data_IF_371751027896
#
_entry.id   IF_371751027896
#
_cell.length_a   1.000
_cell.length_b   1.000
_cell.length_c   1.000
_cell.angle_alpha   90.00
_cell.angle_beta   90.00
_cell.angle_gamma   90.00
#
_symmetry.space_group_name_H-M   'P 1'
#
loop_
_entity.id
_entity.type
_entity.pdbx_description
1 polymer ?
#
# COMPACT_ATOMS: atom_id res chain seq x y z
N UNK A 1 48.57 18.35 31.47
CA UNK A 1 47.86 19.11 31.08
C UNK A 1 46.67 19.10 32.57
N UNK A 2 46.45 19.98 32.66
CA UNK A 2 45.76 21.50 33.25
C UNK A 2 44.47 21.38 32.15
N UNK A 3 43.36 20.95 32.56
CA UNK A 3 42.06 21.80 32.56
C UNK A 3 41.10 21.86 33.81
N UNK A 4 41.38 23.00 34.56
CA UNK A 4 40.88 23.64 35.81
C UNK A 4 38.92 23.51 35.06
N UNK A 5 38.38 22.63 36.04
CA UNK A 5 36.87 22.91 36.19
C UNK A 5 36.83 23.61 36.97
N UNK A 6 36.51 25.04 37.30
CA UNK A 6 35.87 25.54 38.22
C UNK A 6 34.74 25.43 38.52
N UNK A 7 34.61 24.84 39.90
CA UNK A 7 33.20 24.43 40.73
C UNK A 7 32.90 25.97 41.25
N UNK A 8 32.40 26.35 40.54
CA UNK A 8 31.61 27.67 40.76
C UNK A 8 30.18 27.32 42.10
N UNK A 9 30.81 27.22 42.96
CA UNK A 9 29.77 27.30 44.50
C UNK A 9 29.06 28.82 44.39
N UNK A 10 28.38 28.24 43.86
CA UNK A 10 27.11 29.19 43.62
C UNK A 10 26.11 29.04 45.31
N UNK A 11 26.36 30.19 46.16
CA UNK A 11 25.44 29.73 47.70
C UNK A 11 23.60 29.94 46.86
N UNK A 12 22.92 29.01 46.72
CA UNK A 12 21.47 29.04 46.66
C UNK A 12 20.74 28.66 47.84
N UNK A 13 20.08 29.70 48.24
CA UNK A 13 19.27 29.24 49.37
C UNK A 13 18.48 27.85 49.60
N UNK A 14 18.20 27.20 51.02
CA UNK A 14 17.73 26.12 50.80
C UNK A 14 16.39 26.77 51.14
N UNK A 15 15.88 26.71 49.88
CA UNK A 15 14.37 26.55 50.21
C UNK A 15 14.04 25.28 49.92
N UNK A 16 13.37 24.65 50.76
CA UNK A 16 12.41 23.20 50.18
C UNK A 16 11.95 23.44 48.91
N UNK A 17 12.10 23.33 47.97
CA UNK A 17 11.79 23.22 46.79
C UNK A 17 11.24 21.97 46.26
N UNK A 18 9.67 21.82 46.10
CA UNK A 18 8.99 20.17 45.25
C UNK A 18 9.51 19.63 44.49
N UNK A 19 9.77 18.72 44.43
CA UNK A 19 10.02 17.39 43.64
C UNK A 19 9.02 17.49 42.43
N UNK A 20 8.97 17.58 41.00
CA UNK A 20 7.67 17.38 40.28
C UNK A 20 8.44 16.42 39.16
N UNK A 21 7.72 15.20 39.33
CA UNK A 21 8.05 14.54 37.80
C UNK A 21 6.70 13.99 36.93
N UNK A 22 6.97 14.06 35.76
CA UNK A 22 5.81 13.85 34.58
C UNK A 22 6.48 12.62 33.72
N UNK A 23 5.52 11.35 34.11
CA UNK A 23 6.15 10.24 33.40
C UNK A 23 5.19 10.32 31.94
N UNK A 24 5.41 10.01 30.93
CA UNK A 24 4.62 9.53 29.74
C UNK A 24 4.79 8.42 29.44
N UNK A 25 3.29 7.68 29.23
CA UNK A 25 3.07 6.53 29.05
C UNK A 25 2.52 5.88 27.67
N UNK A 26 3.48 5.09 26.87
CA UNK A 26 2.83 4.94 25.80
C UNK A 26 2.94 2.84 25.47
N UNK A 27 1.70 2.53 25.52
CA UNK A 27 1.35 0.81 25.28
C UNK A 27 2.43 0.35 26.63
N UNK A 28 1.71 0.91 27.53
CA UNK A 28 1.98 0.58 29.27
C UNK A 28 3.40 0.98 29.50
N UNK A 29 4.22 1.46 28.76
CA UNK A 29 5.36 1.66 29.07
C UNK A 29 5.86 2.86 29.38
N UNK A 30 6.43 3.33 30.61
CA UNK A 30 7.26 4.63 30.33
C UNK A 30 8.26 4.75 29.40
N UNK A 31 7.72 5.67 28.29
CA UNK A 31 8.91 6.54 27.25
C UNK A 31 9.46 7.21 27.50
N UNK A 32 9.04 8.21 28.41
CA UNK A 32 9.96 9.38 28.46
C UNK A 32 9.38 10.02 29.99
N UNK A 33 10.69 10.58 30.83
CA UNK A 33 10.31 10.77 31.81
C UNK A 33 11.13 12.44 32.33
N UNK A 34 10.64 13.22 32.92
CA UNK A 34 10.91 14.56 33.16
C UNK A 34 11.49 15.41 34.74
N UNK A 35 11.89 15.47 35.06
CA UNK A 35 11.94 16.22 36.33
C UNK A 35 11.93 17.55 36.57
N UNK A 36 11.40 18.30 37.68
CA UNK A 36 11.57 19.70 37.94
C UNK A 36 11.48 20.15 39.19
N UNK A 37 12.01 21.20 39.40
CA UNK A 37 11.66 21.89 40.69
C UNK A 37 10.31 22.72 40.71
N UNK A 38 9.37 22.67 42.13
CA UNK A 38 8.05 23.00 41.42
C UNK A 38 7.01 22.73 40.54
N UNK A 39 7.51 23.11 39.07
CA UNK A 39 7.04 22.60 38.00
C UNK A 39 7.83 22.01 36.76
N UNK A 40 6.70 21.61 36.19
CA UNK A 40 7.78 21.08 34.85
C UNK A 40 6.89 21.65 33.93
N UNK A 41 7.91 22.12 32.46
CA UNK A 41 7.02 22.53 31.72
C UNK A 41 7.05 21.86 30.52
N UNK A 42 6.04 22.07 29.84
CA UNK A 42 6.11 20.46 29.24
C UNK A 42 5.99 21.17 27.76
N UNK A 43 6.00 22.59 27.16
CA UNK A 43 5.54 23.08 25.94
C UNK A 43 6.42 22.59 24.94
N UNK A 44 7.38 22.20 25.00
CA UNK A 44 8.48 21.25 24.09
C UNK A 44 8.17 20.39 24.13
N UNK A 45 7.32 19.53 24.11
CA UNK A 45 6.93 17.76 23.91
C UNK A 45 5.63 17.72 23.24
N UNK A 46 5.12 18.67 23.04
CA UNK A 46 3.80 18.02 21.82
C UNK A 46 4.08 17.58 20.69
N UNK A 47 5.03 18.33 20.34
CA UNK A 47 6.03 17.26 18.67
C UNK A 47 6.99 16.46 19.08
N UNK A 48 7.70 16.40 20.08
CA UNK A 48 8.61 15.00 20.16
C UNK A 48 8.19 13.85 19.85
N UNK A 49 8.64 13.45 18.87
CA UNK A 49 8.37 12.27 18.00
C UNK A 49 8.77 10.94 19.29
N UNK A 50 7.92 10.61 19.75
CA UNK A 50 7.85 9.02 19.88
C UNK A 50 7.26 8.00 18.96
N UNK A 51 8.04 7.49 18.41
CA UNK A 51 7.86 6.13 17.63
C UNK A 51 6.81 6.20 16.49
N UNK A 52 6.54 7.39 15.67
CA UNK A 52 5.33 7.50 14.76
C UNK A 52 5.68 6.72 13.94
N UNK A 53 6.72 5.83 13.51
CA UNK A 53 7.11 4.47 12.74
C UNK A 53 6.36 3.34 13.04
N UNK A 54 5.73 3.23 14.31
CA UNK A 54 4.63 2.11 15.10
C UNK A 54 3.64 2.62 15.63
N UNK A 55 3.22 3.55 16.11
CA UNK A 55 2.23 4.16 16.55
C UNK A 55 2.04 5.63 16.02
N UNK A 56 0.44 5.47 15.79
CA UNK A 56 -0.34 6.80 15.50
C UNK A 56 -0.91 7.78 16.97
N UNK A 57 -0.13 8.67 17.46
CA UNK A 57 -0.67 9.01 18.66
C UNK A 57 -1.85 9.94 17.99
N UNK A 58 -3.02 9.71 18.80
CA UNK A 58 -4.40 10.62 18.58
C UNK A 58 -4.03 11.41 19.72
N UNK A 59 -3.17 11.13 21.22
CA UNK A 59 -3.48 12.67 22.51
C UNK A 59 -2.74 11.84 23.31
N UNK A 60 -2.74 12.93 24.24
CA UNK A 60 -2.07 12.77 25.54
C UNK A 60 -3.26 13.26 27.07
N UNK A 61 -3.31 12.07 27.38
CA UNK A 61 -4.34 11.87 28.80
C UNK A 61 -3.78 12.04 29.87
N UNK A 62 -4.02 12.97 31.03
CA UNK A 62 -4.37 12.62 32.41
C UNK A 62 -4.92 11.48 32.86
N UNK A 63 -4.54 10.48 34.09
CA UNK A 63 -5.20 9.35 34.70
C UNK A 63 -6.66 9.52 34.61
N UNK A 64 -6.81 10.82 34.68
CA UNK A 64 -8.54 11.13 35.36
C UNK A 64 -9.12 11.11 33.89
N UNK A 65 -8.53 11.27 32.22
CA UNK A 65 -8.77 11.46 31.47
C UNK A 65 -9.20 12.81 30.65
N UNK A 66 -8.44 13.61 31.82
CA UNK A 66 -8.68 14.42 30.99
C UNK A 66 -7.64 15.37 29.65
N UNK A 67 -7.43 15.29 28.99
CA UNK A 67 -6.47 15.84 28.30
C UNK A 67 -5.65 16.90 28.18
N UNK A 68 -4.25 16.55 28.00
CA UNK A 68 -3.08 17.42 28.54
C UNK A 68 -2.92 18.44 27.30
N UNK A 69 -3.25 19.99 28.19
CA UNK A 69 -2.93 21.32 27.67
C UNK A 69 -1.13 20.63 27.63
N UNK A 70 -0.82 21.26 26.37
CA UNK A 70 0.88 21.30 26.63
C UNK A 70 1.52 23.19 27.02
N UNK A 71 0.40 23.73 26.61
CA UNK A 71 0.78 25.13 26.98
C UNK A 71 0.87 25.53 28.50
N UNK A 72 0.39 24.78 29.47
CA UNK A 72 0.02 24.81 31.25
C UNK A 72 1.67 23.95 31.80
N UNK A 73 2.41 24.44 32.55
CA UNK A 73 3.03 23.97 33.07
C UNK A 73 2.16 22.70 34.58
N UNK A 74 2.54 21.75 34.70
CA UNK A 74 2.60 21.01 35.86
C UNK A 74 2.99 21.33 37.06
N UNK A 75 2.71 21.31 38.37
CA UNK A 75 3.11 21.42 39.92
C UNK A 75 3.13 20.51 40.41
N UNK A 76 2.04 19.12 40.02
CA UNK A 76 2.06 18.07 40.39
C UNK A 76 2.88 17.21 40.10
N UNK A 77 3.08 15.84 40.37
CA UNK A 77 3.92 14.57 39.70
C UNK A 77 2.53 13.99 38.99
N UNK A 78 2.97 13.54 37.84
CA UNK A 78 1.35 13.24 37.09
C UNK A 78 2.11 11.90 35.95
N UNK A 79 1.34 11.04 36.04
CA UNK A 79 1.19 10.37 34.59
C UNK A 79 0.40 10.36 33.52
N UNK A 80 0.77 10.72 32.60
CA UNK A 80 0.24 10.98 31.06
C UNK A 80 0.03 10.19 30.03
N UNK A 81 -0.86 9.14 30.18
CA UNK A 81 -1.09 8.45 29.02
C UNK A 81 -1.79 8.99 27.67
N UNK A 82 -0.97 8.17 26.84
CA UNK A 82 -0.73 8.54 25.09
C UNK A 82 -2.12 7.20 24.78
N UNK A 83 -3.04 8.19 24.13
CA UNK A 83 -4.09 7.79 23.06
C UNK A 83 -3.12 7.60 21.78
N UNK A 84 -3.66 6.29 21.07
CA UNK A 84 -2.86 5.83 20.12
C UNK A 84 -3.58 4.46 19.28
N UNK A 85 -2.88 4.58 18.05
CA UNK A 85 -3.68 3.46 17.22
C UNK A 85 -2.02 3.06 16.45
N UNK A 86 -1.96 1.46 16.85
CA UNK A 86 -0.47 0.89 16.35
C UNK A 86 -1.06 0.75 14.48
N UNK A 87 0.53 0.96 14.03
CA UNK A 87 1.02 0.88 12.74
C UNK A 87 1.64 -0.23 12.94
N UNK A 88 0.97 -0.86 11.88
CA UNK A 88 1.55 -2.59 11.42
C UNK A 88 2.26 -2.37 9.94
N UNK A 89 3.53 -2.87 9.44
CA UNK A 89 4.27 -3.07 8.42
C UNK A 89 3.70 -4.19 7.61
N UNK A 90 3.28 -4.41 6.30
CA UNK A 90 2.74 -5.40 5.18
C UNK A 90 4.00 -5.13 4.59
N UNK A 91 4.74 -6.44 4.31
CA UNK A 91 5.63 -6.90 3.30
C UNK A 91 5.28 -7.23 2.03
N UNK A 92 5.43 -6.44 0.70
CA UNK A 92 5.15 -8.07 -0.27
C UNK A 92 6.43 -8.14 -1.11
N UNK A 93 6.67 -9.47 -1.10
CA UNK A 93 8.04 -10.64 -1.49
C UNK A 93 7.59 -11.37 -3.24
N UNK A 94 8.14 -10.67 -3.83
CA UNK A 94 8.32 -11.43 -5.14
C UNK A 94 9.57 -11.89 -5.45
N UNK A 95 9.35 -13.82 -5.51
CA UNK A 95 10.96 -14.45 -6.27
C UNK A 95 11.70 -14.11 -4.94
N UNK A 96 11.25 -14.28 -3.60
CA UNK A 96 12.32 -13.80 -2.52
C UNK A 96 13.11 -12.29 -2.27
N UNK A 97 11.96 -11.34 -3.08
CA UNK A 97 12.90 -10.09 -3.16
C UNK A 97 11.93 -8.97 -2.76
N UNK A 98 12.06 -8.02 -1.74
CA UNK A 98 11.19 -6.83 -0.82
C UNK A 98 10.43 -6.10 -2.32
N UNK A 99 9.35 -6.58 -3.00
CA UNK A 99 9.09 -5.58 -4.05
C UNK A 99 8.34 -3.97 -3.35
N UNK A 100 7.49 -4.22 -2.13
CA UNK A 100 7.04 -3.24 -1.83
C UNK A 100 6.52 -3.44 -0.20
N UNK A 101 6.17 -2.19 0.71
CA UNK A 101 6.45 -1.88 1.64
C UNK A 101 5.25 -1.05 2.17
N UNK A 102 4.44 -1.27 2.86
CA UNK A 102 3.52 -0.39 3.62
C UNK A 102 3.28 -0.35 5.03
N UNK A 103 2.94 0.80 5.22
CA UNK A 103 2.13 0.70 6.73
C UNK A 103 1.12 1.00 6.75
N UNK A 104 -0.01 0.36 7.54
CA UNK A 104 -1.39 0.20 7.72
C UNK A 104 -1.46 0.21 8.80
N UNK A 105 -2.91 1.36 9.57
CA UNK A 105 -3.33 1.31 11.01
C UNK A 105 -3.61 0.11 11.26
N UNK A 106 -4.02 -0.23 12.67
CA UNK A 106 -4.45 -1.43 13.23
C UNK A 106 -5.89 -1.06 12.83
N UNK A 107 -6.42 -2.30 12.25
CA UNK A 107 -7.75 -2.39 12.05
C UNK A 107 -8.57 -1.78 10.98
N UNK A 108 -7.42 -1.33 9.87
CA UNK A 108 -7.49 -0.66 8.70
C UNK A 108 -7.84 -1.99 7.46
N UNK A 109 -8.31 -1.90 6.06
CA UNK A 109 -8.34 -2.89 5.02
C UNK A 109 -7.31 -2.40 4.47
N UNK A 110 -6.64 -3.75 3.99
CA UNK A 110 -5.12 -3.32 3.04
C UNK A 110 -5.30 -3.61 1.51
N UNK A 111 -5.31 -2.84 0.84
CA UNK A 111 -5.49 -3.15 -1.02
C UNK A 111 -4.46 -3.05 -1.19
N UNK A 112 -4.32 -4.83 -1.99
CA UNK A 112 -3.29 -5.62 -1.99
C UNK A 112 -2.40 -4.64 -3.06
N UNK A 113 -1.50 -5.24 -3.01
CA UNK A 113 -0.51 -5.01 -3.83
C UNK A 113 -0.98 -5.52 -5.31
N UNK A 114 -1.16 -4.51 -6.32
CA UNK A 114 -1.20 -4.70 -7.65
C UNK A 114 0.39 -5.09 -8.54
N UNK A 115 0.34 -6.67 -8.33
CA UNK A 115 1.25 -7.21 -9.18
C UNK A 115 1.52 -6.62 -10.73
N UNK A 116 2.84 -6.24 -11.35
CA UNK A 116 3.01 -6.04 -12.52
C UNK A 116 3.11 -7.61 -13.16
N UNK A 117 2.47 -7.53 -14.62
CA UNK A 117 2.51 -9.20 -15.73
C UNK A 117 4.08 -9.33 -15.43
N UNK A 118 4.24 -10.36 -15.01
CA UNK A 118 5.47 -11.12 -14.89
C UNK A 118 5.90 -12.31 -16.14
N UNK A 119 6.96 -12.24 -17.11
CA UNK A 119 6.80 -12.67 -18.43
C UNK A 119 6.62 -14.36 -18.08
N UNK A 120 5.70 -14.92 -18.76
CA UNK A 120 5.61 -16.37 -18.20
C UNK A 120 5.23 -16.62 -16.93
N UNK A 121 4.79 -16.54 -16.23
CA UNK A 121 4.02 -16.86 -15.04
C UNK A 121 2.59 -16.01 -14.73
N UNK A 122 2.08 -16.71 -14.12
CA UNK A 122 0.47 -16.41 -13.76
C UNK A 122 0.74 -16.38 -12.07
N UNK A 123 0.04 -15.35 -11.90
CA UNK A 123 -0.26 -14.38 -10.56
C UNK A 123 -1.00 -15.51 -9.66
N UNK A 124 -1.09 -16.56 -9.14
CA UNK A 124 -2.31 -16.85 -8.06
C UNK A 124 -2.33 -16.31 -6.85
N UNK A 125 -1.77 -15.17 -6.50
CA UNK A 125 -2.20 -14.41 -5.14
C UNK A 125 -1.18 -14.05 -4.28
N UNK A 126 -1.20 -13.39 -3.31
CA UNK A 126 -0.11 -13.61 -1.98
C UNK A 126 -0.79 -14.19 -1.22
N UNK A 127 0.54 -14.98 -0.45
CA UNK A 127 0.06 -15.73 0.63
C UNK A 127 1.55 -15.45 1.60
N UNK A 128 0.98 -15.44 3.15
CA UNK A 128 1.67 -15.49 4.43
C UNK A 128 2.85 -16.61 4.57
N UNK A 129 3.33 -16.55 5.59
CA UNK A 129 4.10 -17.83 5.82
C UNK A 129 3.62 -19.27 6.18
N UNK A 130 2.15 -18.67 6.46
CA UNK A 130 1.40 -20.11 7.12
C UNK A 130 0.70 -20.51 5.62
N UNK A 131 0.67 -19.88 4.61
CA UNK A 131 -0.47 -20.14 3.24
C UNK A 131 -1.45 -19.50 3.07
N UNK A 132 -2.05 -18.96 4.11
CA UNK A 132 -2.75 -18.02 4.10
C UNK A 132 -2.96 -17.12 3.55
N UNK A 133 -4.42 -16.97 1.90
CA UNK A 133 -4.23 -16.03 1.20
C UNK A 133 -4.56 -14.83 1.85
N UNK A 134 -4.52 -13.63 1.09
CA UNK A 134 -4.61 -12.27 1.07
C UNK A 134 -6.11 -12.00 1.95
N UNK A 135 -6.94 -12.82 0.76
CA UNK A 135 -8.55 -12.48 0.81
C UNK A 135 -9.21 -13.13 2.68
N UNK A 136 -8.57 -13.85 2.79
CA UNK A 136 -8.91 -14.78 4.04
C UNK A 136 -8.42 -13.22 5.26
N UNK A 137 -8.01 -12.27 4.78
CA UNK A 137 -8.00 -11.07 6.44
C UNK A 137 -8.84 -10.33 5.75
N UNK A 138 -9.66 -10.00 6.79
CA UNK A 138 -10.86 -9.13 7.10
C UNK A 138 -10.09 -7.36 7.33
N UNK A 139 -9.33 -7.66 8.03
CA UNK A 139 -8.48 -6.39 8.80
C UNK A 139 -7.44 -7.04 9.16
N UNK A 140 -5.98 -6.52 9.14
CA UNK A 140 -5.06 -6.78 9.50
C UNK A 140 -5.01 -6.05 11.02
N UNK A 141 -4.21 -6.92 12.50
CA UNK A 141 -4.21 -7.08 13.42
C UNK A 141 -2.22 -7.18 13.68
N UNK A 142 -1.77 -7.19 13.06
CA UNK A 142 0.01 -7.38 13.15
C UNK A 142 0.98 -7.13 12.07
N UNK A 143 2.04 -7.29 12.13
CA UNK A 143 3.36 -7.50 10.67
C UNK A 143 3.40 -8.21 10.37
N UNK A 144 3.13 -8.76 8.80
CA UNK A 144 2.60 -9.55 8.07
C UNK A 144 3.67 -9.47 6.65
N UNK A 145 4.23 -10.59 6.09
CA UNK A 145 5.17 -11.06 5.10
C UNK A 145 3.89 -11.45 3.71
N UNK A 146 3.58 -10.97 2.95
CA UNK A 146 3.10 -11.70 1.78
C UNK A 146 3.88 -11.82 0.67
N UNK A 147 4.37 -13.27 0.08
CA UNK A 147 4.99 -14.10 -1.04
C UNK A 147 3.87 -14.05 -2.21
N UNK A 148 4.71 -13.56 -3.19
CA UNK A 148 3.88 -13.64 -4.52
C UNK A 148 3.56 -15.42 -4.62
N UNK A 149 2.17 -15.86 -4.72
CA UNK A 149 2.54 -17.39 -5.63
C UNK A 149 2.32 -17.24 -7.32
N UNK A 150 3.42 -17.84 -8.08
CA UNK A 150 3.76 -17.47 -9.11
C UNK A 150 3.67 -19.19 -9.64
N UNK A 151 3.75 -19.28 -10.74
CA UNK A 151 2.97 -20.24 -11.00
C UNK A 151 3.74 -20.21 -12.80
N UNK A 152 4.87 -20.82 -12.94
CA UNK A 152 5.18 -21.24 -14.46
C UNK A 152 4.78 -21.38 -15.78
N UNK A 153 3.94 -20.55 -16.55
CA UNK A 153 3.16 -20.33 -17.86
C UNK A 153 3.51 -20.03 -18.82
N UNK A 154 3.82 -20.45 -19.91
CA UNK A 154 4.38 -19.62 -21.24
C UNK A 154 2.99 -19.06 -21.67
N UNK A 155 3.25 -18.21 -21.85
CA UNK A 155 2.45 -16.91 -22.31
C UNK A 155 2.16 -17.47 -23.50
N UNK A 156 0.73 -17.25 -24.16
CA UNK A 156 0.38 -17.45 -25.80
C UNK A 156 -1.00 -16.75 -25.97
N UNK A 157 -0.66 -15.81 -26.74
CA UNK A 157 -1.84 -15.29 -27.73
C UNK A 157 -2.77 -16.08 -28.72
N UNK A 158 -3.61 -16.63 -28.33
CA UNK A 158 -4.41 -17.18 -29.10
C UNK A 158 -6.06 -17.01 -30.03
N UNK A 159 -5.68 -17.21 -31.07
CA UNK A 159 -6.95 -16.95 -31.80
C UNK A 159 -8.26 -18.23 -32.04
N UNK A 160 -9.56 -18.19 -32.05
CA UNK A 160 -9.91 -19.15 -32.03
C UNK A 160 -10.21 -19.51 -33.78
N UNK A 161 -9.91 -18.86 -34.58
CA UNK A 161 -10.06 -18.11 -36.05
C UNK A 161 -8.98 -17.11 -36.41
N UNK A 162 -8.48 -17.55 -37.55
CA UNK A 162 -7.45 -16.27 -38.18
C UNK A 162 -8.22 -15.36 -39.41
N UNK A 163 -9.55 -15.70 -39.27
CA UNK A 163 -10.27 -15.07 -39.79
C UNK A 163 -11.81 -15.03 -39.90
N UNK A 164 -12.50 -13.71 -39.69
CA UNK A 164 -13.53 -13.48 -39.45
C UNK A 164 -14.34 -12.66 -40.23
N UNK A 165 -15.49 -13.99 -41.25
CA UNK A 165 -16.55 -13.47 -42.15
C UNK A 165 -17.87 -12.56 -41.40
N UNK A 166 -17.36 -11.54 -42.63
CA UNK A 166 -19.10 -10.85 -42.04
C UNK A 166 -19.84 -10.95 -43.33
N UNK A 167 -21.16 -11.72 -43.52
CA UNK A 167 -22.08 -11.48 -44.64
C UNK A 167 -22.12 -10.46 -45.03
N UNK A 168 -22.07 -9.18 -44.60
CA UNK A 168 -22.26 -7.72 -44.74
C UNK A 168 -22.20 -6.84 -43.18
N UNK A 169 -22.79 -5.77 -43.62
CA UNK A 169 -22.45 -4.77 -42.55
C UNK A 169 -23.94 -4.81 -41.69
N UNK A 170 -24.66 -5.38 -42.19
CA UNK A 170 -25.67 -5.73 -41.28
C UNK A 170 -25.68 -6.35 -39.65
N UNK A 171 -24.74 -7.23 -40.34
CA UNK A 171 -24.62 -8.68 -39.29
C UNK A 171 -23.62 -7.79 -37.78
N UNK A 172 -23.36 -6.20 -38.13
CA UNK A 172 -22.93 -5.65 -36.96
C UNK A 172 -21.57 -5.89 -36.22
N UNK A 173 -21.34 -6.92 -35.68
CA UNK A 173 -20.10 -7.01 -35.06
C UNK A 173 -20.20 -8.77 -34.85
N UNK A 174 -19.17 -9.41 -34.15
CA UNK A 174 -18.95 -11.04 -34.52
C UNK A 174 -17.74 -10.70 -33.08
N UNK A 175 -17.87 -12.02 -31.76
CA UNK A 175 -16.77 -11.70 -31.03
C UNK A 175 -15.42 -12.03 -31.71
N UNK A 176 -14.34 -11.11 -30.94
CA UNK A 176 -12.83 -11.58 -32.01
C UNK A 176 -12.80 -13.10 -31.80
N UNK A 177 -12.65 -13.66 -31.02
CA UNK A 177 -12.24 -14.81 -30.33
C UNK A 177 -10.82 -15.12 -30.16
N UNK A 178 -10.20 -13.49 -29.65
CA UNK A 178 -8.71 -13.83 -29.55
C UNK A 178 -8.46 -13.36 -28.19
N UNK A 179 -7.83 -13.85 -27.07
CA UNK A 179 -7.67 -13.94 -25.85
C UNK A 179 -6.29 -14.20 -25.34
N UNK A 180 -5.33 -14.33 -24.61
CA UNK A 180 -4.11 -14.35 -23.74
C UNK A 180 -4.58 -15.35 -23.03
N UNK A 181 -3.74 -16.62 -23.09
CA UNK A 181 -3.63 -17.96 -21.83
C UNK A 181 -3.74 -17.27 -20.68
N UNK A 182 -3.55 -16.55 -19.89
CA UNK A 182 -2.84 -16.26 -18.81
C UNK A 182 -3.77 -14.54 -17.80
N UNK A 183 -4.84 -14.41 -19.00
CA UNK A 183 -5.87 -13.87 -19.00
C UNK A 183 -5.32 -11.85 -19.10
N UNK A 184 -4.25 -11.75 -19.20
CA UNK A 184 -3.36 -10.39 -19.60
C UNK A 184 -4.18 -10.05 -20.90
N UNK A 185 -4.11 -8.44 -20.43
CA UNK A 185 -4.76 -7.44 -21.54
C UNK A 185 -4.03 -7.57 -22.82
N UNK A 186 -4.75 -7.38 -24.14
CA UNK A 186 -4.36 -7.42 -25.31
C UNK A 186 -4.79 -6.43 -25.86
N UNK A 187 -3.99 -5.60 -26.51
CA UNK A 187 -3.84 -4.37 -27.61
C UNK A 187 -4.15 -4.83 -28.38
N UNK A 188 -5.61 -4.67 -29.56
CA UNK A 188 -5.68 -4.39 -30.74
C UNK A 188 -5.77 -3.20 -31.75
N UNK A 189 -5.04 -3.05 -32.74
CA UNK A 189 -4.82 -1.88 -33.86
C UNK A 189 -6.31 -2.87 -35.43
N UNK A 190 -6.58 -1.69 -35.67
CA UNK A 190 -7.45 -1.92 -37.24
C UNK A 190 -6.12 -1.41 -37.69
N UNK A 191 -5.71 -2.35 -39.08
CA UNK A 191 -4.96 -1.60 -39.92
C UNK A 191 -6.33 -0.24 -40.88
N UNK A 192 -7.63 -0.67 -40.85
CA UNK A 192 -8.20 0.15 -40.88
C UNK A 192 -9.83 0.34 -40.54
N UNK A 193 -9.80 0.98 -39.31
CA UNK A 193 -10.61 1.86 -38.66
C UNK A 193 -12.12 1.71 -39.32
N UNK A 194 -12.18 2.23 -40.69
CA UNK A 194 -13.46 2.36 -41.68
C UNK A 194 -14.17 1.25 -42.04
N UNK A 195 -13.46 0.05 -41.73
CA UNK A 195 -13.72 -0.95 -42.11
C UNK A 195 -14.11 -1.68 -40.89
N UNK A 196 -13.64 -1.98 -39.96
CA UNK A 196 -13.66 -2.61 -38.79
C UNK A 196 -12.92 -2.11 -37.68
N UNK A 197 -13.76 -1.76 -36.72
CA UNK A 197 -12.61 -1.33 -34.95
C UNK A 197 -12.91 -3.06 -33.72
N UNK A 198 -12.42 -2.19 -33.04
CA UNK A 198 -12.28 -3.61 -31.68
C UNK A 198 -12.68 -2.40 -30.24
N UNK A 199 -14.18 -3.68 -29.72
CA UNK A 199 -14.21 -2.50 -28.49
C UNK A 199 -15.24 -3.61 -28.05
N UNK A 200 -14.56 -4.11 -26.41
CA UNK A 200 -14.91 -4.61 -25.57
C UNK A 200 -15.02 -6.18 -25.83
N UNK A 201 -14.47 -6.52 -26.60
CA UNK A 201 -14.34 -8.24 -26.86
C UNK A 201 -14.75 -8.87 -28.32
N UNK A 202 -15.25 -7.62 -28.65
CA UNK A 202 -16.25 -7.31 -30.61
C UNK A 202 -15.63 -6.55 -31.48
N UNK A 203 -15.53 -7.21 -32.83
CA UNK A 203 -15.38 -6.81 -33.65
C UNK A 203 -16.64 -6.31 -34.38
N UNK A 204 -16.54 -4.60 -34.55
CA UNK A 204 -17.93 -3.75 -35.21
C UNK A 204 -17.51 -3.66 -36.63
N UNK A 205 -18.05 -4.07 -37.25
CA UNK A 205 -17.67 -3.69 -39.01
C UNK A 205 -19.11 -2.43 -39.00
N UNK A 206 -18.05 -1.52 -40.30
CA UNK A 206 -18.83 -0.22 -40.80
C UNK A 206 -19.03 0.24 -42.33
N UNK A 207 -18.06 -0.96 -43.22
CA UNK A 207 -17.78 -0.90 -44.07
C UNK A 207 -17.51 -2.39 -44.97
N UNK A 208 -17.93 -2.49 -46.28
CA UNK A 208 -17.55 -3.63 -46.44
C UNK A 208 -15.90 -3.23 -47.13
N UNK A 209 -15.58 -4.88 -47.16
CA UNK A 209 -13.70 -4.60 -47.10
C UNK A 209 -13.50 -5.84 -46.71
N UNK A 210 -12.17 -5.65 -46.53
CA UNK A 210 -11.08 -6.17 -45.68
C UNK A 210 -9.76 -5.33 -44.67
N UNK A 211 -10.00 -6.06 -43.73
CA UNK A 211 -8.90 -5.03 -42.80
C UNK A 211 -8.80 -6.03 -42.22
N UNK A 212 -7.02 -6.10 -41.33
CA UNK A 212 -6.33 -6.61 -40.33
C UNK A 212 -6.29 -5.95 -38.92
N UNK A 213 -7.07 -6.74 -37.90
CA UNK A 213 -6.88 -6.70 -36.38
C UNK A 213 -5.24 -7.27 -36.06
N UNK A 214 -3.90 -6.00 -35.84
CA UNK A 214 -3.23 -6.59 -34.98
C UNK A 214 -3.48 -6.33 -33.41
N UNK A 215 -2.95 -8.06 -32.88
CA UNK A 215 -3.64 -8.14 -31.32
C UNK A 215 -2.48 -8.28 -30.62
N UNK A 216 -2.02 -7.68 -30.00
CA UNK A 216 -0.31 -7.48 -29.20
C UNK A 216 -0.80 -7.40 -27.91
N UNK A 217 0.31 -9.09 -27.01
CA UNK A 217 0.64 -8.45 -25.78
C UNK A 217 1.15 -7.55 -25.07
N UNK A 218 1.65 -7.26 -24.06
CA UNK A 218 2.35 -6.14 -23.17
C UNK A 218 3.60 -7.35 -23.64
N UNK A 219 4.06 -7.91 -23.56
CA UNK A 219 5.56 -8.78 -23.60
C UNK A 219 5.71 -9.10 -24.90
N UNK A 220 4.97 -8.50 -25.79
CA UNK A 220 5.42 -8.65 -27.26
C UNK A 220 5.01 -9.42 -28.06
N UNK A 221 4.00 -10.12 -28.16
CA UNK A 221 3.71 -11.21 -28.41
C UNK A 221 2.79 -10.91 -29.55
N UNK A 222 2.56 -10.79 -31.14
CA UNK A 222 1.94 -10.55 -32.15
C UNK A 222 0.95 -11.37 -32.45
N UNK A 223 0.05 -11.37 -32.81
CA UNK A 223 -1.31 -12.18 -33.91
C UNK A 223 -2.02 -11.05 -34.60
N UNK A 224 -2.19 -11.68 -35.75
CA UNK A 224 -3.23 -11.00 -36.88
C UNK A 224 -4.74 -11.37 -37.19
N UNK A 225 -5.45 -11.22 -36.76
CA UNK A 225 -7.02 -11.42 -36.82
C UNK A 225 -7.40 -10.48 -38.56
N UNK A 226 -7.59 -11.29 -39.65
CA UNK A 226 -8.17 -11.03 -40.43
C UNK A 226 -10.05 -10.92 -40.52
N UNK A 227 -10.35 -9.51 -41.02
CA UNK A 227 -11.57 -9.15 -40.88
C UNK A 227 -11.79 -8.96 -42.93
N UNK A 228 -13.40 -10.00 -42.79
CA UNK A 228 -13.65 -9.90 -44.17
C UNK A 228 -15.00 -9.44 -44.21
N UNK A 229 -15.73 -8.68 -45.00
CA UNK A 229 -17.33 -7.83 -44.62
C UNK A 229 -17.16 -8.08 -46.34
N UNK A 230 -18.83 -8.62 -46.78
CA UNK A 230 -19.05 -8.80 -48.09
C UNK A 230 -19.71 -7.47 -48.11
N UNK A 231 -20.63 -7.20 -48.81
CA UNK A 231 -21.27 -6.23 -49.57
C UNK A 231 -22.79 -6.56 -48.81
#
# INVERSE_FOLDING_TARGET
>A
MKKLLIILLLALLAGCHKEVTIDFVLDEKIVYSITGQDKVDISSLENKKYKENEYQINGWYFEDGTKVDFSIPITDSATIIADFTKIYTVNWMVEGQLSKTEKVLDGQEVVPYDLPTIDNYLFRGWFDKDGKSIDEYEKYQGNVTFNAKLEFTLEKLVLTKETIYFKNVSVRRKKAGVFNNMGYPIKFTSSDPSIATYHNKYIYVHKAGTCVIKCETESGIVKYLTIVVGE
#
